data_IF_500145305113
#
_entry.id   IF_500145305113
#
_cell.length_a   1.000
_cell.length_b   1.000
_cell.length_c   1.000
_cell.angle_alpha   90.00
_cell.angle_beta   90.00
_cell.angle_gamma   90.00
#
_symmetry.space_group_name_H-M   'P 1'
#
loop_
_entity.id
_entity.type
_entity.pdbx_description
1 polymer ?
#
# COMPACT_ATOMS: atom_id res chain seq x y z
N UNK A 1 15.43 -48.53 -5.17
CA UNK A 1 14.78 -47.67 -3.83
C UNK A 1 13.13 -47.36 -4.56
N UNK A 2 11.98 -47.61 -4.59
CA UNK A 2 11.10 -47.28 -5.37
C UNK A 2 10.74 -45.97 -3.99
N UNK A 3 10.31 -44.59 -4.63
CA UNK A 3 9.85 -43.19 -4.12
C UNK A 3 8.92 -43.95 -3.53
N UNK A 4 8.55 -43.61 -1.90
CA UNK A 4 7.34 -43.72 -1.75
C UNK A 4 6.54 -42.35 -2.23
N UNK A 5 5.10 -42.76 -2.43
CA UNK A 5 3.69 -41.71 -3.02
C UNK A 5 3.86 -41.03 -1.68
N UNK A 6 3.77 -39.42 -2.60
CA UNK A 6 3.47 -38.25 -1.27
C UNK A 6 2.04 -39.06 -1.14
N UNK A 7 1.49 -38.95 0.47
CA UNK A 7 0.69 -39.73 0.96
C UNK A 7 -0.26 -38.11 0.54
N UNK A 8 -1.25 -38.57 -0.01
CA UNK A 8 -2.49 -38.10 -0.58
C UNK A 8 -3.41 -37.48 0.65
N UNK A 9 -3.47 -36.79 0.91
CA UNK A 9 -4.48 -36.14 2.09
C UNK A 9 -5.84 -37.01 1.93
N UNK A 10 -6.43 -37.80 3.28
CA UNK A 10 -7.56 -38.60 2.69
C UNK A 10 -8.05 -37.38 2.63
N UNK A 11 -9.90 -37.19 2.21
CA UNK A 11 -10.18 -36.08 2.25
C UNK A 11 -11.66 -36.35 3.66
N UNK A 12 -11.70 -35.69 3.87
CA UNK A 12 -12.81 -35.59 4.98
C UNK A 12 -14.50 -34.35 4.81
N UNK A 13 -15.01 -35.63 4.32
CA UNK A 13 -16.25 -35.16 3.42
C UNK A 13 -17.40 -35.71 4.63
N UNK A 14 -18.52 -34.55 4.46
CA UNK A 14 -19.41 -35.09 5.27
C UNK A 14 -21.16 -34.81 4.23
N UNK A 15 -21.42 -36.08 4.13
CA UNK A 15 -23.04 -35.90 3.42
C UNK A 15 -23.95 -35.56 4.20
N UNK A 16 -24.59 -34.19 3.78
CA UNK A 16 -25.88 -33.50 4.26
C UNK A 16 -25.59 -32.96 4.98
N UNK A 17 -24.26 -31.71 5.95
CA UNK A 17 -23.58 -31.13 6.65
C UNK A 17 -23.38 -29.99 6.13
N UNK A 18 -24.28 -28.47 6.10
CA UNK A 18 -23.60 -27.57 5.30
C UNK A 18 -22.71 -27.12 6.17
N UNK A 19 -22.49 -27.10 7.22
CA UNK A 19 -21.94 -26.44 8.21
C UNK A 19 -20.53 -27.45 9.66
N UNK A 20 -19.57 -27.38 9.40
CA UNK A 20 -18.52 -27.91 10.31
C UNK A 20 -17.81 -26.69 11.52
N UNK A 21 -18.13 -27.12 12.43
CA UNK A 21 -17.39 -26.84 13.66
C UNK A 21 -16.26 -27.29 14.39
N UNK A 22 -15.27 -27.35 14.54
CA UNK A 22 -14.33 -27.53 15.32
C UNK A 22 -13.97 -26.52 16.32
N UNK A 23 -13.98 -26.95 17.71
CA UNK A 23 -13.32 -25.94 19.20
C UNK A 23 -13.18 -26.57 20.04
N UNK A 24 -12.17 -26.04 20.38
CA UNK A 24 -11.44 -26.58 22.00
C UNK A 24 -11.95 -25.45 23.08
N UNK A 25 -12.29 -26.02 24.11
CA UNK A 25 -12.31 -25.06 24.87
C UNK A 25 -11.37 -24.22 26.13
N UNK A 26 -10.07 -25.09 25.65
CA UNK A 26 -8.89 -25.32 26.93
C UNK A 26 -7.70 -25.58 25.34
N UNK A 27 -7.10 -25.22 24.42
CA UNK A 27 -6.27 -25.59 23.90
C UNK A 27 -6.31 -25.53 22.76
N UNK A 28 -5.31 -26.03 21.76
CA UNK A 28 -4.69 -25.66 20.39
C UNK A 28 -5.55 -26.29 19.04
N UNK A 29 -5.67 -26.20 18.34
CA UNK A 29 -5.94 -27.04 17.13
C UNK A 29 -4.51 -27.20 16.15
N UNK A 30 -4.83 -28.20 15.99
CA UNK A 30 -3.53 -28.51 15.00
C UNK A 30 -4.43 -29.65 14.06
N UNK A 31 -4.30 -29.27 12.23
CA UNK A 31 -4.58 -30.06 12.01
C UNK A 31 -4.11 -30.37 10.55
N UNK A 32 -3.34 -31.94 10.35
CA UNK A 32 -2.40 -32.08 9.14
C UNK A 32 -2.63 -33.33 8.64
N UNK A 33 -2.47 -33.53 7.37
CA UNK A 33 -2.91 -35.01 6.73
C UNK A 33 -4.48 -35.15 6.21
N UNK A 34 -5.09 -34.31 6.33
CA UNK A 34 -6.10 -34.29 5.95
C UNK A 34 -6.78 -33.18 5.31
N UNK A 35 -8.38 -33.26 4.15
CA UNK A 35 -8.40 -31.98 4.04
C UNK A 35 -9.83 -32.50 4.16
N UNK A 36 -10.50 -30.94 3.86
CA UNK A 36 -12.19 -30.31 3.82
C UNK A 36 -12.62 -30.22 2.49
N UNK A 37 -13.24 -30.90 2.34
CA UNK A 37 -14.43 -30.54 1.08
C UNK A 37 -15.59 -30.71 0.93
N UNK A 38 -16.51 -29.77 0.11
CA UNK A 38 -17.92 -30.23 -0.64
C UNK A 38 -18.78 -30.55 0.70
N UNK A 39 -18.73 -29.24 1.50
CA UNK A 39 -20.04 -28.63 2.17
C UNK A 39 -19.58 -27.11 2.21
N UNK A 40 -20.43 -26.08 3.05
CA UNK A 40 -20.57 -25.10 2.70
C UNK A 40 -19.63 -24.13 3.65
N UNK A 41 -19.37 -24.60 4.79
CA UNK A 41 -19.01 -23.35 5.79
C UNK A 41 -17.94 -24.59 6.80
N UNK A 42 -16.51 -23.99 6.93
CA UNK A 42 -15.79 -24.56 8.17
C UNK A 42 -15.31 -23.55 9.41
N UNK A 43 -15.44 -23.88 10.40
CA UNK A 43 -15.00 -23.25 11.55
C UNK A 43 -14.55 -23.51 12.45
N UNK A 44 -13.28 -23.38 12.66
CA UNK A 44 -12.43 -23.78 14.04
C UNK A 44 -12.28 -22.43 14.96
N UNK A 45 -12.12 -23.00 16.13
CA UNK A 45 -12.10 -22.12 17.33
C UNK A 45 -11.56 -22.98 18.29
N UNK A 46 -10.19 -22.26 18.83
CA UNK A 46 -9.44 -22.74 19.72
C UNK A 46 -9.27 -21.21 20.47
N UNK A 47 -10.01 -22.02 22.13
CA UNK A 47 -10.15 -21.04 23.33
C UNK A 47 -8.55 -21.23 23.94
N UNK A 48 -8.20 -20.37 24.59
CA UNK A 48 -7.56 -20.07 25.56
C UNK A 48 -6.63 -19.07 25.08
N UNK A 49 -5.80 -18.26 26.10
CA UNK A 49 -4.60 -17.19 26.04
C UNK A 49 -3.28 -18.09 25.41
N UNK A 50 -3.16 -19.39 24.99
CA UNK A 50 -2.37 -19.79 24.99
C UNK A 50 -2.19 -21.01 23.42
N UNK A 51 -4.01 -20.32 22.86
CA UNK A 51 -4.47 -21.72 22.16
C UNK A 51 -4.58 -21.04 20.82
N UNK A 52 -3.57 -21.74 19.67
CA UNK A 52 -3.12 -21.59 18.64
C UNK A 52 -4.09 -22.54 17.72
N UNK A 53 -4.29 -21.83 16.39
CA UNK A 53 -4.72 -23.05 15.20
C UNK A 53 -3.46 -23.22 14.52
N UNK A 54 -3.04 -24.24 13.99
CA UNK A 54 -2.22 -24.90 12.90
C UNK A 54 -2.90 -25.50 12.00
N UNK A 55 -3.30 -25.02 10.65
CA UNK A 55 -4.34 -25.41 9.93
C UNK A 55 -3.40 -25.76 8.54
N UNK A 56 -2.39 -27.14 8.91
CA UNK A 56 -1.90 -28.01 7.88
C UNK A 56 -2.97 -28.26 6.85
N UNK A 57 -4.56 -28.48 6.60
CA UNK A 57 -4.79 -29.41 6.31
C UNK A 57 -5.62 -28.63 5.22
N UNK A 58 -6.23 -29.55 4.06
CA UNK A 58 -6.49 -28.64 2.21
C UNK A 58 -7.97 -28.36 2.71
N UNK A 59 -7.71 -27.15 1.51
CA UNK A 59 -9.52 -26.95 1.76
C UNK A 59 -10.12 -26.59 0.29
N UNK A 60 -10.39 -27.32 -0.56
CA UNK A 60 -11.30 -26.94 -1.47
C UNK A 60 -12.44 -27.21 -1.62
N UNK A 61 -13.42 -26.66 -2.91
CA UNK A 61 -14.76 -26.96 -2.68
C UNK A 61 -15.65 -26.58 -1.75
N UNK A 62 -15.77 -25.66 -0.63
CA UNK A 62 -16.29 -24.81 0.13
C UNK A 62 -15.98 -23.56 -0.20
N UNK A 63 -17.51 -22.77 0.61
CA UNK A 63 -18.36 -21.29 0.00
C UNK A 63 -17.44 -20.46 1.46
N UNK A 64 -17.21 -21.04 2.68
CA UNK A 64 -16.08 -20.09 4.10
C UNK A 64 -15.17 -20.82 4.73
N UNK A 65 -14.30 -20.70 4.74
CA UNK A 65 -13.18 -21.16 5.82
C UNK A 65 -13.17 -20.26 7.04
N UNK A 66 -13.24 -20.26 8.41
CA UNK A 66 -13.37 -19.03 8.77
C UNK A 66 -12.76 -19.54 10.41
N UNK A 67 -11.44 -19.08 10.67
CA UNK A 67 -10.28 -19.71 11.50
C UNK A 67 -9.82 -18.73 12.87
N UNK A 68 -10.61 -19.15 13.96
CA UNK A 68 -10.31 -18.14 14.94
C UNK A 68 -9.45 -18.62 16.26
N UNK A 69 -8.59 -18.04 16.95
CA UNK A 69 -7.55 -18.43 17.78
C UNK A 69 -7.67 -17.26 18.87
N UNK A 70 -7.71 -17.62 20.32
CA UNK A 70 -7.33 -16.43 20.95
C UNK A 70 -5.48 -15.80 21.14
N UNK A 71 -5.02 -17.02 20.83
CA UNK A 71 -3.37 -16.59 20.35
C UNK A 71 -2.91 -16.36 18.59
N UNK A 72 -2.33 -17.37 18.00
CA UNK A 72 -1.72 -17.66 16.81
C UNK A 72 -2.71 -18.50 15.95
N UNK A 73 -2.61 -17.89 14.81
CA UNK A 73 -2.91 -18.74 13.37
C UNK A 73 -2.16 -18.62 12.57
N UNK A 74 -1.67 -20.19 11.75
CA UNK A 74 -0.95 -20.09 11.03
C UNK A 74 -1.28 -21.13 9.83
N UNK A 75 -1.25 -20.69 8.91
CA UNK A 75 -2.29 -21.34 7.72
C UNK A 75 -0.76 -22.40 6.67
N UNK A 76 -0.59 -23.85 7.10
CA UNK A 76 0.23 -24.50 6.08
C UNK A 76 -0.14 -25.25 5.05
N UNK A 77 -1.67 -25.56 5.60
CA UNK A 77 -2.54 -26.42 4.31
C UNK A 77 -3.39 -25.19 3.11
N UNK A 78 -3.48 -25.57 1.74
CA UNK A 78 -3.63 -25.24 0.80
C UNK A 78 -5.32 -24.91 0.83
N UNK A 79 -5.51 -23.99 0.90
CA UNK A 79 -6.91 -23.04 0.90
C UNK A 79 -7.53 -22.77 -0.70
N UNK A 80 -8.90 -23.17 -0.93
CA UNK A 80 -9.36 -22.40 -2.01
C UNK A 80 -10.72 -22.66 -1.74
N UNK A 81 -11.36 -21.19 -1.45
CA UNK A 81 -12.79 -20.75 -0.96
C UNK A 81 -13.68 -19.79 -2.04
N UNK A 82 -14.96 -19.59 -1.38
CA UNK A 82 -15.74 -18.41 -1.89
C UNK A 82 -14.58 -17.08 -0.69
N UNK A 83 -14.68 -17.29 -0.11
CA UNK A 83 -14.42 -16.24 1.59
C UNK A 83 -13.38 -17.43 2.72
N UNK A 84 -12.36 -16.43 2.79
CA UNK A 84 -10.80 -17.01 4.01
C UNK A 84 -11.01 -15.68 5.21
N UNK A 85 -11.30 -16.39 6.17
CA UNK A 85 -11.51 -15.19 7.10
C UNK A 85 -10.78 -15.57 8.57
N UNK A 86 -9.91 -14.96 9.19
CA UNK A 86 -8.99 -15.21 10.42
C UNK A 86 -9.09 -14.08 11.53
N UNK A 87 -9.26 -14.80 12.52
CA UNK A 87 -8.97 -13.67 14.24
C UNK A 87 -8.50 -14.30 14.45
N UNK A 88 -7.05 -14.00 14.85
CA UNK A 88 -5.67 -14.29 15.91
C UNK A 88 -5.93 -13.10 16.67
N UNK A 89 -5.56 -14.09 18.31
CA UNK A 89 -5.89 -13.16 19.40
C UNK A 89 -4.79 -12.39 19.63
N UNK A 90 -3.61 -12.81 19.05
CA UNK A 90 -2.43 -12.32 18.97
C UNK A 90 -1.58 -12.14 17.57
N UNK A 91 -0.78 -12.91 16.72
CA UNK A 91 -0.37 -13.18 15.57
C UNK A 91 -1.13 -13.92 14.50
N UNK A 92 -1.23 -13.33 13.57
CA UNK A 92 -1.10 -13.95 12.03
C UNK A 92 0.13 -14.75 11.38
N UNK A 93 0.86 -15.60 12.10
CA UNK A 93 1.85 -16.20 11.22
C UNK A 93 2.29 -16.02 9.72
N UNK A 94 3.12 -15.86 9.05
CA UNK A 94 3.64 -16.59 7.78
C UNK A 94 3.63 -17.98 8.10
N UNK A 95 2.59 -18.65 6.85
CA UNK A 95 2.36 -20.38 6.20
C UNK A 95 3.37 -20.43 5.45
N UNK A 96 3.14 -21.78 5.33
CA UNK A 96 3.76 -22.36 3.54
C UNK A 96 2.49 -22.80 3.00
N UNK A 97 1.71 -22.89 3.14
CA UNK A 97 0.15 -23.14 2.37
C UNK A 97 0.14 -22.08 1.44
N UNK A 98 -0.62 -22.48 -0.19
CA UNK A 98 -1.28 -21.55 -0.70
C UNK A 98 -2.79 -21.24 -0.47
N UNK A 99 -3.21 -19.97 -0.42
CA UNK A 99 -4.87 -19.59 -0.14
C UNK A 99 -4.99 -18.96 -1.34
N UNK A 100 -6.11 -18.91 -1.88
CA UNK A 100 -6.95 -18.36 -2.80
C UNK A 100 -8.29 -18.45 -2.40
N UNK A 101 -8.92 -17.66 -2.73
CA UNK A 101 -10.50 -17.16 -2.23
C UNK A 101 -10.75 -16.13 -2.80
N UNK A 102 -12.02 -15.86 -3.24
CA UNK A 102 -13.44 -14.66 -3.52
C UNK A 102 -12.94 -13.44 -2.79
N UNK A 103 -12.86 -13.60 -1.62
CA UNK A 103 -12.43 -12.66 -0.80
C UNK A 103 -11.47 -13.35 0.38
N UNK A 104 -11.10 -12.03 0.75
CA UNK A 104 -10.07 -12.32 2.07
C UNK A 104 -10.00 -11.41 2.95
N UNK A 105 -10.27 -11.61 4.30
CA UNK A 105 -10.10 -11.11 5.70
C UNK A 105 -9.05 -11.49 6.91
N UNK A 106 -7.88 -11.03 6.85
CA UNK A 106 -7.01 -11.79 7.86
C UNK A 106 -7.13 -10.67 9.34
N UNK A 107 -7.23 -10.90 10.29
CA UNK A 107 -7.60 -10.26 11.64
C UNK A 107 -6.47 -10.73 12.48
N UNK A 108 -5.36 -10.17 12.96
CA UNK A 108 -4.36 -10.31 14.37
C UNK A 108 -5.07 -8.97 15.27
N UNK A 109 -4.64 -9.34 16.88
CA UNK A 109 -4.49 -9.03 17.97
C UNK A 109 -3.23 -8.00 17.98
N UNK A 110 -2.25 -8.75 17.15
CA UNK A 110 -0.68 -7.99 17.37
C UNK A 110 -0.78 -8.08 16.16
N UNK A 111 0.42 -8.87 15.07
CA UNK A 111 0.91 -8.59 13.33
C UNK A 111 0.39 -9.69 12.98
N UNK A 112 0.03 -8.93 11.80
CA UNK A 112 -0.24 -9.64 10.00
C UNK A 112 1.57 -9.90 9.94
N UNK A 113 2.02 -11.24 9.27
CA UNK A 113 2.80 -11.80 8.71
C UNK A 113 2.39 -12.50 6.88
N UNK A 114 2.07 -11.38 6.55
CA UNK A 114 1.74 -11.63 4.92
C UNK A 114 2.71 -11.81 4.14
N UNK A 115 2.53 -13.62 4.14
CA UNK A 115 3.85 -14.19 3.03
C UNK A 115 3.84 -13.92 1.57
N UNK A 116 4.05 -13.68 0.76
CA UNK A 116 3.94 -13.47 -0.55
C UNK A 116 3.72 -15.24 -1.05
N UNK A 117 4.36 -15.90 -0.68
CA UNK A 117 4.41 -17.30 -1.05
C UNK A 117 2.51 -17.88 -0.79
N UNK A 118 2.28 -17.35 0.15
CA UNK A 118 1.06 -17.82 0.46
C UNK A 118 -0.18 -17.46 -0.42
N UNK A 119 0.12 -16.37 -1.22
CA UNK A 119 -0.73 -15.57 -2.32
C UNK A 119 -0.10 -15.83 -3.49
N UNK A 120 -0.22 -17.08 -4.22
CA UNK A 120 0.84 -16.93 -5.41
C UNK A 120 0.62 -16.16 -6.72
N UNK A 121 1.67 -16.14 -7.32
CA UNK A 121 1.26 -14.68 -8.46
C UNK A 121 1.31 -15.74 -10.27
N UNK A 122 0.86 -14.61 -10.88
CA UNK A 122 0.53 -15.24 -12.18
C UNK A 122 -0.99 -15.30 -12.91
N UNK A 123 -1.33 -15.93 -14.23
CA UNK A 123 -3.02 -15.17 -14.87
C UNK A 123 -3.74 -15.60 -14.26
N UNK A 124 -3.73 -15.86 -12.83
CA UNK A 124 -5.13 -16.53 -12.19
C UNK A 124 -4.78 -15.63 -10.54
N UNK A 125 -4.24 -14.44 -9.79
CA UNK A 125 -4.00 -14.44 -8.74
C UNK A 125 -5.22 -14.93 -7.51
N UNK A 126 -4.91 -14.69 -7.05
CA UNK A 126 -5.99 -14.36 -5.73
C UNK A 126 -6.07 -13.59 -5.50
N UNK A 127 -5.33 -12.25 -5.53
CA UNK A 127 -5.60 -11.16 -4.82
C UNK A 127 -6.27 -10.32 -6.36
N UNK A 128 -6.11 -10.52 -7.68
CA UNK A 128 -6.33 -10.29 -9.09
C UNK A 128 -7.81 -11.11 -8.90
N UNK A 129 -8.40 -12.20 -8.28
CA UNK A 129 -9.79 -12.85 -8.01
C UNK A 129 -10.32 -12.33 -7.20
N UNK A 130 -9.99 -12.13 -5.96
CA UNK A 130 -10.27 -11.53 -4.89
C UNK A 130 -11.61 -9.71 -5.46
N UNK A 131 -12.46 -10.00 -4.82
CA UNK A 131 -13.29 -8.96 -4.68
C UNK A 131 -12.81 -7.87 -3.56
N UNK A 132 -12.48 -8.74 -2.66
CA UNK A 132 -12.83 -7.84 -1.27
C UNK A 132 -11.28 -8.33 -0.70
N UNK A 133 -10.21 -7.73 -0.12
CA UNK A 133 -9.47 -7.69 0.80
C UNK A 133 -9.19 -6.95 1.77
N UNK A 134 -9.22 -7.27 3.11
CA UNK A 134 -8.99 -6.52 4.33
C UNK A 134 -7.70 -7.36 5.30
N UNK A 135 -6.65 -6.24 5.73
CA UNK A 135 -5.31 -7.27 6.36
C UNK A 135 -5.52 -6.04 8.03
N UNK A 136 -5.64 -6.30 8.90
CA UNK A 136 -5.98 -5.62 10.02
C UNK A 136 -4.98 -6.19 11.02
N UNK A 137 -3.79 -5.73 11.57
CA UNK A 137 -3.16 -5.95 12.72
C UNK A 137 -2.60 -4.67 13.25
N UNK A 138 -1.29 -4.98 14.72
CA UNK A 138 -1.10 -3.58 14.80
C UNK A 138 0.21 -3.24 13.59
N UNK A 139 0.56 -4.41 13.22
CA UNK A 139 1.98 -4.18 12.37
C UNK A 139 1.28 -4.81 11.52
N UNK A 140 1.70 -4.82 10.07
CA UNK A 140 1.49 -5.63 8.80
C UNK A 140 2.89 -5.67 8.47
N UNK A 141 3.34 -7.00 7.99
CA UNK A 141 4.86 -7.23 7.80
C UNK A 141 4.21 -8.39 6.26
N UNK A 142 4.95 -7.38 5.25
CA UNK A 142 5.18 -8.16 3.89
C UNK A 142 6.37 -8.39 3.11
N UNK A 143 7.17 -9.13 3.69
CA UNK A 143 8.65 -9.43 3.29
C UNK A 143 8.32 -9.90 1.53
N UNK A 144 9.76 -9.59 1.17
CA UNK A 144 10.14 -9.93 -0.04
C UNK A 144 10.39 -11.19 -0.19
N UNK A 145 9.92 -11.98 -1.35
CA UNK A 145 10.19 -13.62 -1.76
C UNK A 145 10.92 -13.48 -2.68
N UNK A 146 12.01 -13.78 -2.80
CA UNK A 146 13.03 -14.11 -3.48
C UNK A 146 12.70 -14.66 -5.25
N UNK A 147 11.93 -15.94 -4.67
CA UNK A 147 11.79 -16.66 -5.90
C UNK A 147 10.15 -16.19 -6.51
N UNK A 148 9.70 -15.28 -6.16
CA UNK A 148 8.52 -14.42 -6.61
C UNK A 148 8.96 -12.51 -7.27
N UNK A 149 7.94 -12.44 -7.56
CA UNK A 149 7.94 -10.99 -8.55
C UNK A 149 7.67 -10.52 -6.94
N UNK A 150 8.41 -9.39 -6.97
CA UNK A 150 7.61 -8.43 -6.31
C UNK A 150 6.36 -7.42 -6.19
N UNK A 151 5.87 -7.62 -6.94
CA UNK A 151 4.28 -6.75 -6.99
C UNK A 151 3.39 -8.10 -6.68
N UNK A 152 2.43 -6.93 -5.82
CA UNK A 152 1.35 -7.33 -6.01
C UNK A 152 0.08 -6.54 -6.82
N UNK A 153 -0.48 -7.68 -7.39
CA UNK A 153 -1.52 -7.07 -8.55
C UNK A 153 -3.46 -7.32 -7.39
N UNK A 154 -4.04 -6.69 -7.80
CA UNK A 154 -5.54 -6.37 -7.22
C UNK A 154 -6.48 -6.02 -8.34
N UNK A 155 -7.42 -6.96 -8.19
CA UNK A 155 -8.68 -7.06 -9.40
C UNK A 155 -9.58 -5.40 -9.42
N UNK A 156 -9.27 -4.97 -10.91
CA UNK A 156 -9.76 -3.13 -10.94
C UNK A 156 -10.97 -3.25 -10.06
N UNK A 157 -12.00 -4.12 -10.01
CA UNK A 157 -13.12 -3.91 -9.19
C UNK A 157 -12.86 -4.52 -7.15
N UNK A 158 -11.67 -4.90 -7.06
CA UNK A 158 -11.70 -5.47 -5.48
C UNK A 158 -11.55 -3.68 -5.00
N UNK A 159 -11.91 -4.20 -3.38
CA UNK A 159 -11.60 -3.28 -2.51
C UNK A 159 -10.34 -3.67 -1.83
N UNK A 160 -9.68 -2.88 -1.83
CA UNK A 160 -8.15 -3.65 -1.14
C UNK A 160 -7.89 -2.00 0.34
N UNK A 161 -7.81 -3.20 1.81
CA UNK A 161 -7.18 -2.55 2.81
C UNK A 161 -6.51 -2.66 3.53
N UNK A 162 -5.28 -2.13 3.94
CA UNK A 162 -4.39 -2.89 4.97
C UNK A 162 -4.23 -1.68 5.95
N UNK A 163 -4.48 -2.02 6.98
CA UNK A 163 -5.19 -1.38 8.32
C UNK A 163 -3.56 -1.63 9.34
N UNK A 164 -2.64 -1.06 9.87
CA UNK A 164 -1.61 -1.32 10.48
C UNK A 164 -2.15 -0.39 12.13
N UNK A 165 -2.62 -1.04 12.46
CA UNK A 165 -3.39 -0.25 13.81
C UNK A 165 -2.48 0.85 14.37
N UNK A 166 -1.49 0.22 15.41
CA UNK A 166 -0.68 1.39 16.09
C UNK A 166 0.70 1.31 15.80
N UNK A 167 1.19 0.46 14.79
CA UNK A 167 2.51 0.02 14.42
C UNK A 167 2.73 0.18 12.85
N UNK A 168 3.22 -0.72 12.28
CA UNK A 168 3.81 0.35 11.21
C UNK A 168 3.43 -0.59 10.25
N UNK A 169 2.97 -0.23 8.21
CA UNK A 169 2.78 -1.59 7.13
C UNK A 169 4.45 -1.25 6.28
N UNK A 170 4.87 -2.52 6.94
CA UNK A 170 6.39 -3.23 6.26
C UNK A 170 6.26 -3.96 4.71
N UNK A 171 6.24 -3.35 3.80
CA UNK A 171 6.31 -4.00 2.60
C UNK A 171 7.59 -3.02 1.34
N UNK A 172 8.88 -2.50 2.26
CA UNK A 172 9.64 -1.87 1.40
C UNK A 172 10.05 -2.41 -0.03
N UNK A 173 10.43 -3.74 -0.04
CA UNK A 173 11.03 -3.79 -1.68
C UNK A 173 9.33 -4.51 -2.21
N UNK A 174 8.03 -4.30 -2.01
CA UNK A 174 6.98 -4.68 -2.88
C UNK A 174 6.10 -3.83 -3.18
N UNK A 175 6.11 -3.77 -4.72
CA UNK A 175 4.71 -2.71 -5.44
C UNK A 175 3.59 -3.46 -5.16
N UNK A 176 2.71 -2.47 -4.98
CA UNK A 176 1.01 -2.49 -4.85
C UNK A 176 0.65 -1.78 -6.22
N UNK A 177 0.13 -2.49 -6.87
CA UNK A 177 -0.98 -2.19 -8.37
C UNK A 177 -2.23 -2.63 -8.45
N UNK A 178 -2.84 -1.68 -8.52
CA UNK A 178 -4.50 -1.77 -8.46
C UNK A 178 -4.77 -0.53 -9.52
N UNK A 179 -5.64 -0.94 -10.53
CA UNK A 179 -6.16 0.04 -11.53
C UNK A 179 -7.12 0.66 -11.32
N UNK A 180 -8.16 0.03 -10.34
CA UNK A 180 -8.92 0.49 -10.35
C UNK A 180 -9.04 1.80 -9.32
N UNK A 181 -8.17 2.06 -8.55
CA UNK A 181 -7.95 3.32 -7.51
C UNK A 181 -8.54 2.92 -6.64
N UNK A 182 -8.67 1.64 -5.81
CA UNK A 182 -9.31 1.40 -4.56
C UNK A 182 -8.44 0.55 -3.05
N UNK A 183 -7.10 1.19 -3.18
CA UNK A 183 -6.53 0.53 -2.81
C UNK A 183 -6.49 1.77 -1.29
N UNK A 184 -6.37 0.97 -0.18
CA UNK A 184 -6.39 1.77 0.99
C UNK A 184 -5.29 1.31 1.83
N UNK A 185 -4.05 2.28 2.35
CA UNK A 185 -3.25 1.53 3.48
C UNK A 185 -2.89 2.32 4.58
N UNK A 186 -3.64 2.80 5.60
CA UNK A 186 -3.12 3.39 6.85
C UNK A 186 -2.62 2.22 8.01
N UNK A 187 -1.11 3.41 8.48
CA UNK A 187 -0.53 2.86 9.96
C UNK A 187 -0.67 4.03 10.36
N UNK A 188 -0.60 3.93 11.91
CA UNK A 188 -0.62 4.09 13.23
C UNK A 188 0.82 4.99 13.12
N UNK A 189 2.22 4.35 12.93
CA UNK A 189 3.29 4.82 12.13
C UNK A 189 4.10 5.08 11.20
N UNK A 190 4.41 4.23 10.27
CA UNK A 190 5.16 4.40 9.10
C UNK A 190 4.48 3.64 8.17
N UNK A 191 4.22 3.59 6.86
CA UNK A 191 4.48 2.97 5.78
C UNK A 191 5.50 2.94 4.83
N UNK A 192 6.15 1.63 4.69
CA UNK A 192 7.28 1.46 3.86
C UNK A 192 7.02 0.62 2.98
N UNK A 193 6.99 1.10 1.71
CA UNK A 193 6.91 0.52 0.37
C UNK A 193 7.61 0.48 -0.95
N UNK A 194 7.84 -0.72 -1.72
CA UNK A 194 8.51 -0.64 -2.48
C UNK A 194 7.79 0.56 -3.83
N UNK A 195 6.89 0.47 -4.39
CA UNK A 195 5.56 1.54 -4.55
C UNK A 195 4.52 1.22 -4.86
N UNK A 196 3.78 2.24 -5.24
CA UNK A 196 2.18 2.09 -5.13
C UNK A 196 1.54 2.82 -6.44
N UNK A 197 0.73 2.01 -7.01
CA UNK A 197 0.21 2.26 -8.44
C UNK A 197 -1.24 2.26 -8.19
N UNK A 198 -2.17 3.05 -8.23
CA UNK A 198 -3.32 3.34 -7.89
C UNK A 198 -3.74 3.40 -6.31
N UNK A 199 -3.44 3.97 -5.80
CA UNK A 199 -3.51 3.88 -4.29
C UNK A 199 -5.44 5.22 -4.40
N UNK A 200 -6.03 4.67 -3.39
CA UNK A 200 -7.25 5.09 -2.78
C UNK A 200 -7.00 6.65 -1.84
N UNK A 201 -6.36 5.99 -0.78
CA UNK A 201 -6.12 6.71 0.30
C UNK A 201 -4.86 5.87 0.88
N UNK A 202 -3.95 6.64 1.16
CA UNK A 202 -2.27 6.18 1.83
C UNK A 202 -2.24 7.51 3.17
N UNK A 203 -2.23 7.09 4.33
CA UNK A 203 -2.33 7.32 5.54
C UNK A 203 -1.22 6.97 6.37
N UNK A 204 -0.04 7.20 6.97
CA UNK A 204 0.88 7.24 8.04
C UNK A 204 0.84 7.98 8.99
N UNK A 205 1.02 7.69 10.55
CA UNK A 205 0.93 8.45 11.27
C UNK A 205 2.37 9.39 11.79
N UNK A 206 3.25 8.23 11.13
CA UNK A 206 4.48 9.31 11.27
C UNK A 206 5.36 9.49 9.81
N UNK A 207 5.77 8.12 9.17
CA UNK A 207 6.53 8.50 7.86
C UNK A 207 5.69 7.76 7.12
N UNK A 208 5.10 8.30 5.61
CA UNK A 208 5.44 7.54 4.45
C UNK A 208 6.87 7.63 3.90
N UNK A 209 6.91 6.46 3.05
CA UNK A 209 8.61 5.88 2.73
C UNK A 209 8.44 4.60 1.54
N UNK A 210 8.66 5.68 -0.08
CA UNK A 210 8.67 4.68 -1.21
C UNK A 210 9.72 4.68 -1.51
N UNK A 211 10.09 3.02 -2.34
CA UNK A 211 11.65 3.35 -2.99
C UNK A 211 11.30 3.81 -4.34
N UNK A 212 10.04 3.46 -4.99
CA UNK A 212 9.83 3.52 -6.33
C UNK A 212 8.55 4.38 -6.37
N UNK A 213 8.32 4.85 -7.38
CA UNK A 213 6.64 5.69 -7.05
C UNK A 213 5.65 5.44 -6.90
N UNK A 214 5.14 6.52 -6.67
CA UNK A 214 3.66 6.51 -5.43
C UNK A 214 2.26 7.32 -6.56
N UNK A 215 1.01 6.61 -6.59
CA UNK A 215 0.46 6.75 -8.01
C UNK A 215 -0.78 7.05 -6.72
N UNK A 216 -1.68 8.00 -6.18
CA UNK A 216 -2.82 7.52 -5.92
C UNK A 216 -3.53 9.11 -5.97
N UNK A 217 -4.92 8.94 -4.88
CA UNK A 217 -5.93 10.08 -4.52
C UNK A 217 -5.02 10.89 -3.54
N UNK A 218 -5.22 10.63 -2.63
CA UNK A 218 -4.71 10.78 -1.43
C UNK A 218 -3.76 10.37 -0.28
N UNK A 219 -2.88 11.05 0.19
CA UNK A 219 -1.91 10.80 0.88
C UNK A 219 -1.65 11.78 1.80
N UNK A 220 -1.56 11.03 3.25
CA UNK A 220 -1.25 11.82 4.10
C UNK A 220 -0.11 11.17 5.40
N UNK A 221 0.65 12.54 5.67
CA UNK A 221 1.59 11.16 7.00
C UNK A 221 2.16 12.39 7.37
N UNK A 222 3.47 12.13 8.98
CA UNK A 222 3.72 13.07 9.00
C UNK A 222 5.11 13.88 8.67
N UNK A 223 5.93 12.74 7.82
CA UNK A 223 6.46 13.43 6.80
C UNK A 223 6.63 12.06 5.54
N UNK A 224 7.28 12.81 4.74
CA UNK A 224 6.67 12.29 2.99
C UNK A 224 7.84 11.98 2.54
N UNK A 225 8.52 10.74 2.19
CA UNK A 225 9.55 10.04 1.49
C UNK A 225 9.69 9.14 0.07
N UNK A 226 9.46 9.94 -0.89
CA UNK A 226 9.52 9.32 -2.57
C UNK A 226 10.78 9.56 -3.06
N UNK A 227 11.38 8.36 -3.17
CA UNK A 227 12.50 8.08 -4.09
C UNK A 227 12.31 8.32 -5.30
N UNK A 228 10.95 8.77 -6.10
CA UNK A 228 10.81 8.62 -7.40
C UNK A 228 9.90 9.76 -7.97
N UNK A 229 8.83 9.29 -8.44
CA UNK A 229 8.14 10.10 -8.86
C UNK A 229 6.50 9.93 -7.49
N UNK A 230 5.92 11.10 -7.47
CA UNK A 230 5.05 11.42 -6.07
C UNK A 230 4.15 11.92 -7.07
N UNK A 231 2.64 11.16 -7.84
CA UNK A 231 1.56 11.75 -8.46
C UNK A 231 0.39 11.37 -7.28
N UNK A 232 -0.70 12.36 -6.76
CA UNK A 232 -1.71 12.43 -6.17
C UNK A 232 -2.86 13.52 -6.97
N UNK A 233 -3.99 12.44 -7.10
CA UNK A 233 -5.44 13.70 -8.01
C UNK A 233 -5.85 14.44 -7.03
N UNK A 234 -5.97 14.11 -5.72
CA UNK A 234 -6.87 14.80 -4.76
C UNK A 234 -5.62 15.98 -3.70
N UNK A 235 -4.85 15.26 -3.16
CA UNK A 235 -3.89 16.34 -1.94
C UNK A 235 -2.92 15.28 -1.69
N UNK A 236 -1.89 16.42 -1.15
CA UNK A 236 -0.71 15.51 -0.39
C UNK A 236 -0.78 16.51 0.82
N UNK A 237 -0.25 15.27 1.69
CA UNK A 237 -0.92 16.52 3.46
C UNK A 237 0.76 16.43 4.44
N UNK A 238 1.60 16.88 4.41
CA UNK A 238 2.41 16.33 5.94
C UNK A 238 2.57 17.24 6.70
N UNK A 239 2.48 16.78 8.12
CA UNK A 239 3.06 17.55 8.93
C UNK A 239 4.36 18.25 9.53
N UNK A 240 5.16 17.81 8.43
CA UNK A 240 6.51 18.27 8.20
C UNK A 240 6.98 18.46 6.61
N UNK A 241 8.29 17.45 6.56
CA UNK A 241 8.97 17.32 5.12
C UNK A 241 8.14 16.76 4.09
N UNK A 242 8.11 17.39 2.93
CA UNK A 242 7.86 16.26 1.71
C UNK A 242 9.17 16.39 0.72
N UNK A 243 9.61 15.02 0.54
CA UNK A 243 10.94 14.44 -0.31
C UNK A 243 10.46 14.20 -1.46
N UNK A 244 10.66 14.48 -2.28
CA UNK A 244 10.60 13.43 -3.79
C UNK A 244 11.59 13.33 -4.70
N UNK A 245 12.10 12.64 -4.96
CA UNK A 245 13.17 12.59 -5.36
C UNK A 245 13.35 12.86 -6.93
N UNK A 246 11.90 12.47 -7.49
CA UNK A 246 11.13 12.59 -8.61
C UNK A 246 10.95 14.05 -9.13
N UNK A 247 9.12 13.43 -9.63
CA UNK A 247 8.11 14.94 -9.98
C UNK A 247 6.92 14.36 -8.46
N UNK A 248 7.30 15.50 -8.07
CA UNK A 248 5.81 16.19 -7.50
C UNK A 248 4.87 16.77 -8.18
N UNK A 249 3.33 15.93 -8.66
CA UNK A 249 2.68 16.24 -8.82
C UNK A 249 1.70 15.91 -7.95
N UNK A 250 0.44 17.46 -8.21
CA UNK A 250 -0.43 17.34 -7.14
C UNK A 250 -1.74 17.98 -7.65
N UNK A 251 -2.59 18.17 -7.10
CA UNK A 251 -3.94 19.48 -7.10
C UNK A 251 -3.48 20.05 -6.12
N UNK A 252 -3.40 19.42 -5.07
CA UNK A 252 -2.94 20.09 -4.07
C UNK A 252 -2.21 19.74 -2.89
N UNK A 253 -1.21 20.77 -2.42
CA UNK A 253 0.06 20.07 -1.25
C UNK A 253 -0.06 21.12 0.05
N UNK A 254 -0.07 19.97 0.79
CA UNK A 254 0.05 21.07 2.49
C UNK A 254 1.26 20.74 2.69
N UNK A 255 2.07 21.13 3.29
CA UNK A 255 3.11 20.82 4.14
C UNK A 255 3.94 21.88 5.45
N UNK A 256 3.66 21.54 6.40
CA UNK A 256 4.32 22.46 7.34
C UNK A 256 5.86 22.16 8.15
N UNK A 257 6.32 21.63 7.16
CA UNK A 257 8.22 21.72 6.57
C UNK A 257 8.47 21.73 5.10
N UNK A 258 9.72 21.57 4.59
CA UNK A 258 10.00 21.48 3.33
C UNK A 258 9.91 20.87 2.19
N UNK A 259 9.45 21.57 1.31
CA UNK A 259 8.78 20.47 0.05
C UNK A 259 10.22 20.63 -0.88
N UNK A 260 10.62 19.67 -1.28
CA UNK A 260 11.57 19.43 -2.19
C UNK A 260 11.48 18.45 -2.99
N UNK A 261 11.75 18.61 -4.38
CA UNK A 261 11.38 17.76 -5.64
C UNK A 261 12.31 18.21 -7.01
N UNK A 262 12.52 17.04 -7.23
CA UNK A 262 13.31 17.33 -8.55
C UNK A 262 12.39 18.43 -9.89
N UNK A 263 11.38 17.88 -9.90
CA UNK A 263 10.56 18.68 -10.43
C UNK A 263 9.44 19.02 -9.95
N UNK A 264 8.74 20.35 -9.48
CA UNK A 264 7.27 20.42 -9.06
C UNK A 264 6.36 21.08 -9.84
N UNK A 265 4.96 20.27 -9.96
CA UNK A 265 3.89 20.06 -10.98
C UNK A 265 2.56 20.47 -10.02
N UNK A 266 2.61 21.54 -9.11
CA UNK A 266 1.17 21.35 -7.91
C UNK A 266 0.14 22.62 -8.47
N UNK A 267 -0.89 22.35 -8.53
CA UNK A 267 -1.25 23.03 -8.69
C UNK A 267 -1.78 24.55 -7.43
N UNK A 268 -1.96 23.91 -6.22
CA UNK A 268 -1.78 24.59 -5.03
C UNK A 268 -0.37 23.88 -3.99
N UNK A 269 -0.11 25.14 -3.69
CA UNK A 269 0.78 24.56 -2.42
C UNK A 269 0.84 25.60 -1.10
N UNK A 270 0.50 24.90 -0.25
CA UNK A 270 0.48 25.48 1.34
C UNK A 270 1.77 25.36 1.96
N UNK A 271 2.61 25.90 2.08
CA UNK A 271 3.62 25.93 3.25
C UNK A 271 4.46 26.73 3.75
N UNK A 272 3.25 28.13 4.12
CA UNK A 272 3.26 29.01 4.87
C UNK A 272 4.59 29.40 5.51
N UNK A 273 5.78 28.55 6.32
CA UNK A 273 6.91 29.20 7.04
C UNK A 273 7.96 28.18 6.22
N UNK A 274 7.61 27.27 4.93
CA UNK A 274 8.82 26.32 4.60
C UNK A 274 9.41 27.00 3.29
N UNK A 275 10.59 26.32 3.34
CA UNK A 275 11.46 26.77 1.65
C UNK A 275 10.75 25.20 0.79
N UNK A 276 9.96 25.55 -0.03
CA UNK A 276 10.45 24.90 -1.37
C UNK A 276 11.39 25.05 -2.34
N UNK A 277 11.69 24.01 -2.70
CA UNK A 277 12.93 23.65 -3.84
C UNK A 277 12.62 22.96 -4.68
N UNK A 278 12.49 23.27 -5.74
CA UNK A 278 12.82 22.35 -7.42
C UNK A 278 14.59 21.66 -7.81
N UNK A 279 14.33 20.71 -7.97
CA UNK A 279 15.73 20.39 -8.90
C UNK A 279 15.65 21.36 -10.03
N UNK A 280 16.51 20.50 -11.14
CA UNK A 280 16.87 20.19 -12.31
C UNK A 280 15.69 20.70 -13.26
N UNK A 281 14.60 19.78 -12.91
CA UNK A 281 13.17 19.55 -13.65
C UNK A 281 12.50 20.87 -13.01
N UNK A 282 12.75 21.75 -12.78
CA UNK A 282 12.35 22.75 -12.21
C UNK A 282 10.60 22.97 -11.49
N UNK A 283 9.85 24.43 -11.92
CA UNK A 283 8.29 24.33 -11.57
C UNK A 283 7.86 24.60 -12.68
N UNK A 284 7.07 23.57 -12.78
CA UNK A 284 6.20 23.80 -14.30
C UNK A 284 5.10 23.72 -14.13
N UNK A 285 4.28 23.69 -15.79
CA UNK A 285 2.71 24.55 -15.59
C UNK A 285 2.27 23.25 -14.75
N UNK A 286 1.20 23.13 -13.97
CA UNK A 286 -0.01 21.95 -13.64
C UNK A 286 -0.75 22.01 -15.25
N UNK A 287 -0.38 20.64 -15.86
CA UNK A 287 -1.61 20.71 -16.71
C UNK A 287 -2.62 20.10 -16.15
N UNK A 288 -3.72 20.40 -16.68
CA UNK A 288 -4.79 19.79 -16.22
C UNK A 288 -5.39 19.41 -17.66
N UNK A 289 -6.45 18.50 -17.55
CA UNK A 289 -7.06 18.05 -18.70
C UNK A 289 -6.92 18.32 -20.30
N UNK A 290 -6.36 17.91 -21.78
CA UNK A 290 -6.37 17.81 -22.31
C UNK A 290 -7.14 18.87 -23.41
N UNK A 291 -7.33 20.55 -22.93
CA UNK A 291 -7.81 21.39 -23.46
C UNK A 291 -6.67 23.01 -23.48
N UNK A 292 -5.55 22.80 -23.05
CA UNK A 292 -4.37 23.99 -23.26
C UNK A 292 -4.37 24.97 -22.59
N UNK A 293 -5.42 25.34 -21.74
CA UNK A 293 -5.41 26.32 -20.83
C UNK A 293 -4.49 25.76 -19.75
N UNK A 294 -3.89 26.57 -19.23
CA UNK A 294 -2.49 25.88 -18.30
C UNK A 294 -3.64 26.52 -16.83
N UNK A 295 -3.68 25.43 -15.88
CA UNK A 295 -4.21 26.18 -14.06
C UNK A 295 -2.98 27.29 -13.74
N UNK A 296 -3.28 27.94 -13.06
CA UNK A 296 -2.49 28.94 -12.38
C UNK A 296 -2.21 28.01 -11.69
N UNK A 297 -1.03 28.54 -10.81
CA UNK A 297 0.16 28.01 -9.80
C UNK A 297 -0.02 29.35 -8.79
N UNK A 298 -0.68 28.65 -7.46
CA UNK A 298 -1.05 29.26 -6.06
C UNK A 298 0.01 28.68 -5.12
N UNK A 299 0.79 29.70 -4.70
CA UNK A 299 2.11 28.45 -3.93
C UNK A 299 2.31 29.85 -2.42
N UNK A 300 1.82 29.52 -1.68
CA UNK A 300 2.17 30.31 -0.44
C UNK A 300 3.00 29.78 0.51
N UNK A 301 4.22 29.96 -0.16
CA UNK A 301 5.74 29.81 0.69
C UNK A 301 6.25 30.76 1.45
N UNK A 302 7.15 30.35 2.52
CA UNK A 302 8.23 30.75 2.92
C UNK A 302 9.20 31.63 1.94
N UNK A 303 9.63 30.36 1.39
CA UNK A 303 10.82 31.09 0.06
C UNK A 303 10.45 29.92 -0.78
N UNK A 304 11.43 29.91 -1.97
CA UNK A 304 10.95 29.33 -3.27
C UNK A 304 12.30 29.20 -3.78
N UNK A 305 12.69 28.39 -4.58
CA UNK A 305 14.09 28.28 -5.64
C UNK A 305 13.84 27.06 -6.42
N UNK A 306 14.08 27.33 -7.79
CA UNK A 306 14.55 26.18 -8.42
C UNK A 306 15.40 26.24 -9.63
N UNK A 307 16.72 25.38 -9.37
CA UNK A 307 17.59 24.95 -10.13
C UNK A 307 17.34 25.40 -11.74
N UNK A 308 16.19 24.32 -12.00
CA UNK A 308 15.63 24.32 -13.68
C UNK A 308 14.99 25.15 -13.68
N UNK A 309 14.43 26.87 -13.35
CA UNK A 309 13.69 27.99 -13.25
C UNK A 309 12.01 27.46 -13.13
N UNK A 310 11.66 28.71 -13.03
CA UNK A 310 10.13 28.77 -12.55
C UNK A 310 9.17 29.05 -13.62
N UNK A 311 8.31 28.18 -14.11
CA UNK A 311 7.45 28.38 -14.89
C UNK A 311 5.77 28.43 -14.80
N UNK A 312 5.25 29.38 -14.16
CA UNK A 312 4.11 29.75 -13.81
C UNK A 312 2.54 29.77 -14.72
N UNK A 313 3.56 30.63 -16.06
CA UNK A 313 2.94 31.07 -17.08
C UNK A 313 1.65 30.55 -17.91
N UNK A 314 2.00 28.94 -17.66
CA UNK A 314 1.34 28.23 -17.95
C UNK A 314 1.33 27.92 -19.67
N UNK A 315 1.93 28.64 -20.59
CA UNK A 315 2.31 28.18 -21.69
C UNK A 315 3.38 27.57 -21.74
N UNK A 316 3.57 26.55 -22.83
CA UNK A 316 4.54 25.59 -22.80
C UNK A 316 5.70 26.76 -23.98
N UNK A 317 5.38 27.84 -23.99
CA UNK A 317 6.31 28.54 -25.02
C UNK A 317 7.87 28.87 -24.33
N UNK A 318 8.68 29.54 -24.96
CA UNK A 318 9.81 29.39 -24.35
C UNK A 318 10.32 30.66 -24.27
N UNK A 319 9.28 31.46 -23.44
CA UNK A 319 9.22 32.70 -23.15
C UNK A 319 8.57 32.96 -21.50
N UNK A 320 8.35 32.79 -20.40
CA UNK A 320 7.74 32.34 -19.58
C UNK A 320 8.04 34.32 -19.02
N UNK A 321 6.77 35.39 -19.23
CA UNK A 321 7.04 36.43 -17.51
C UNK A 321 6.21 35.93 -16.64
N UNK A 322 7.09 35.65 -15.75
CA UNK A 322 6.46 34.89 -14.34
C UNK A 322 6.07 36.39 -13.83
N UNK A 323 4.75 36.34 -13.08
CA UNK A 323 4.09 37.03 -12.23
C UNK A 323 3.82 36.32 -11.23
N UNK A 324 5.18 36.89 -10.41
CA UNK A 324 5.34 35.80 -8.54
C UNK A 324 4.21 36.74 -7.74
N UNK A 325 3.67 36.96 -6.99
CA UNK A 325 2.80 37.46 -6.36
C UNK A 325 3.73 37.13 -4.41
N UNK A 326 5.23 37.00 -4.77
CA UNK A 326 6.37 36.41 -3.44
C UNK A 326 6.08 38.03 -2.85
N UNK A 327 5.83 37.94 -1.37
CA UNK A 327 5.59 38.94 -0.34
C UNK A 327 7.54 39.33 0.04
N UNK A 328 8.19 38.19 -0.14
CA UNK A 328 9.89 38.68 0.35
C UNK A 328 10.55 37.34 -1.09
N UNK A 329 11.13 38.44 -1.79
CA UNK A 329 12.71 38.25 -2.58
C UNK A 329 12.98 37.10 -3.25
N UNK A 330 12.62 37.06 -4.63
CA UNK A 330 12.89 36.03 -5.45
C UNK A 330 14.71 36.01 -6.43
N UNK A 331 15.40 35.90 -5.82
CA UNK A 331 16.73 36.62 -5.78
C UNK A 331 17.30 34.79 -6.89
N UNK A 332 17.35 34.91 -8.44
CA UNK A 332 17.89 34.43 -9.27
C UNK A 332 19.47 34.52 -8.75
N UNK A 333 20.54 33.36 -8.21
CA UNK A 333 22.12 33.20 -8.25
C UNK A 333 22.20 32.80 -9.76
N UNK A 334 22.81 33.93 -10.28
CA UNK A 334 23.69 33.41 -11.32
C UNK A 334 23.25 34.05 -12.87
N UNK A 335 23.93 35.78 -12.90
CA UNK A 335 24.20 36.31 -14.44
C UNK A 335 25.77 36.86 -14.30
N UNK A 336 26.66 36.57 -14.97
CA UNK A 336 27.85 36.76 -14.86
C UNK A 336 27.81 38.55 -15.24
N UNK A 337 28.69 39.56 -14.72
CA UNK A 337 28.59 40.88 -15.23
C UNK A 337 29.28 40.70 -16.59
N UNK A 338 28.97 41.63 -17.36
CA UNK A 338 28.95 41.80 -18.35
C UNK A 338 28.76 43.78 -18.66
N UNK A 339 30.00 44.32 -18.96
CA UNK A 339 29.35 46.07 -19.16
C UNK A 339 29.04 46.43 -20.36
N UNK A 340 28.25 47.41 -20.19
CA UNK A 340 27.61 48.03 -21.60
C UNK A 340 28.54 49.36 -21.51
N UNK A 341 29.22 49.31 -22.47
CA UNK A 341 29.43 50.93 -22.99
C UNK A 341 28.69 51.26 -24.16
N UNK A 342 27.83 52.31 -24.09
CA UNK A 342 27.33 53.21 -25.13
C UNK A 342 25.85 52.85 -25.11
#
# INVERSE_FOLDING_TARGET
MASRPSAASEPFTFTGLDTVLLATQAGSITLTGIAFQDFEQLYLYARGASSDVIFGASVFRIDAAILQAEHDIQVNGRVETGFFGTFSGNDFVAGSGTTTAGQLNLRAGDNVNFALRQFPYGDTTVLERAGFVSIEGDTINVPINPELESELFFSPEATVRFKARTGNFNAPDVAFSHRGGLLDIAAGQNIFVGSVFGGNALSAGATYRSRGSTSTRSLLAGSIDVSADLSATAFVESASTIAVGGQLSAAQVTARGNVTANRIRVRNLDALTAAVAAGTGGITPFLGDLNGAATEHIFNVGSLSSAGGINFSGASSRNPVARAAASRSILPRGSPAGTEQL
#
